data_IF_870839399270
#
_entry.id   IF_870839399270
#
_cell.length_a   1.000
_cell.length_b   1.000
_cell.length_c   1.000
_cell.angle_alpha   90.00
_cell.angle_beta   90.00
_cell.angle_gamma   90.00
#
_symmetry.space_group_name_H-M   'P 1'
#
loop_
_entity.id
_entity.type
_entity.pdbx_description
1 polymer ?
#
# COMPACT_ATOMS: atom_id res chain seq x y z
N UNK A 1 4.09 -8.12 41.76
CA UNK A 1 2.62 -8.08 41.80
C UNK A 1 2.18 -7.58 40.39
N UNK A 2 1.12 -7.81 40.42
CA UNK A 2 0.77 -7.90 38.96
C UNK A 2 -0.33 -6.36 39.03
N UNK A 3 0.43 -5.09 38.49
CA UNK A 3 -0.35 -4.24 38.30
C UNK A 3 -1.19 -3.96 37.18
N UNK A 4 -2.68 -3.77 37.70
CA UNK A 4 -3.86 -3.35 36.40
C UNK A 4 -3.22 -2.16 35.87
N UNK A 5 -2.98 -0.79 35.92
CA UNK A 5 -2.61 -0.19 35.44
C UNK A 5 -1.91 0.21 34.14
N UNK A 6 -0.78 -1.34 34.50
CA UNK A 6 0.28 -1.84 32.69
C UNK A 6 -0.65 -2.21 32.22
N UNK A 7 -1.89 -2.82 32.37
CA UNK A 7 -2.72 -3.95 31.39
C UNK A 7 -3.76 -3.31 30.61
N UNK A 8 -4.33 -1.40 31.22
CA UNK A 8 -5.15 -1.38 30.95
C UNK A 8 -4.88 -0.91 29.11
N UNK A 9 -5.89 -2.05 28.27
CA UNK A 9 -5.95 -1.94 26.82
C UNK A 9 -5.91 -0.17 26.53
N UNK A 10 -5.28 0.28 25.61
CA UNK A 10 -4.78 1.49 25.21
C UNK A 10 -6.29 2.27 25.06
N UNK A 11 -7.84 1.29 24.76
CA UNK A 11 -9.39 2.24 24.67
C UNK A 11 -9.71 2.62 25.97
N UNK A 12 -9.43 2.39 27.24
CA UNK A 12 -9.14 2.37 28.46
C UNK A 12 -8.66 3.93 28.91
N UNK A 13 -7.83 4.52 28.48
CA UNK A 13 -7.12 5.90 28.55
C UNK A 13 -6.93 7.05 27.97
N UNK A 14 -6.68 8.12 27.82
CA UNK A 14 -7.00 9.14 27.61
C UNK A 14 -7.18 9.30 26.12
N UNK A 15 -7.92 10.15 25.12
CA UNK A 15 -8.23 10.27 24.05
C UNK A 15 -6.59 10.77 23.11
N UNK A 16 -5.74 11.28 24.32
CA UNK A 16 -4.10 11.84 23.58
C UNK A 16 -3.36 10.38 23.62
N UNK A 17 -3.96 9.43 24.63
CA UNK A 17 -3.06 8.13 24.68
C UNK A 17 -3.53 7.07 23.82
N UNK A 18 -4.77 7.23 23.25
CA UNK A 18 -5.21 6.46 22.01
C UNK A 18 -4.97 6.84 21.21
N UNK A 19 -4.47 8.25 20.88
CA UNK A 19 -4.03 8.89 19.48
C UNK A 19 -2.72 8.38 19.41
N UNK A 20 -1.99 8.56 20.29
CA UNK A 20 -0.73 7.97 20.10
C UNK A 20 -0.66 6.14 19.72
N UNK A 21 -1.21 5.85 20.69
CA UNK A 21 -1.27 4.60 20.13
C UNK A 21 -1.89 3.59 18.98
N UNK A 22 -2.59 4.56 18.46
CA UNK A 22 -2.99 4.03 17.03
C UNK A 22 -2.02 4.54 15.78
N UNK A 23 -1.65 6.14 15.93
CA UNK A 23 -0.73 6.65 14.98
C UNK A 23 0.48 5.21 15.09
N UNK A 24 1.38 5.01 16.38
CA UNK A 24 2.30 3.97 16.19
C UNK A 24 1.84 2.89 15.81
N UNK A 25 0.76 2.25 15.92
CA UNK A 25 0.28 0.85 15.11
C UNK A 25 -0.02 1.34 13.94
N UNK A 26 -0.31 2.26 13.27
CA UNK A 26 -0.65 2.11 12.07
C UNK A 26 0.79 2.84 11.17
N UNK A 27 2.09 3.26 11.78
CA UNK A 27 3.27 3.55 11.11
C UNK A 27 3.35 2.18 11.11
N UNK A 28 3.12 1.44 12.05
CA UNK A 28 3.92 -0.34 12.19
C UNK A 28 3.50 -0.76 10.62
N UNK A 29 4.53 -1.81 10.24
CA UNK A 29 4.61 -2.56 8.83
C UNK A 29 2.79 -3.45 8.75
N UNK A 30 2.99 -4.04 9.69
CA UNK A 30 1.55 -4.57 10.04
C UNK A 30 -0.06 -3.84 10.42
N UNK A 31 0.58 -2.95 10.93
CA UNK A 31 -1.09 -2.08 10.93
C UNK A 31 -1.10 -1.12 9.63
N UNK A 32 -0.05 -0.97 9.17
CA UNK A 32 0.02 -0.17 7.56
C UNK A 32 -0.61 -0.66 6.41
N UNK A 33 -0.12 -1.94 6.56
CA UNK A 33 -0.59 -3.27 5.55
C UNK A 33 -1.95 -3.70 5.76
N UNK A 34 -2.21 -3.47 7.05
CA UNK A 34 -3.72 -3.79 7.53
C UNK A 34 -4.91 -2.61 7.01
N UNK A 35 -4.14 -1.86 6.65
CA UNK A 35 -5.17 0.04 6.37
C UNK A 35 -5.35 -0.55 4.73
N UNK A 36 -4.00 -0.53 4.13
CA UNK A 36 -3.78 -0.93 2.80
C UNK A 36 -4.98 -2.20 2.39
N UNK A 37 -5.16 -3.36 2.90
CA UNK A 37 -6.29 -4.36 2.85
C UNK A 37 -8.04 -4.09 3.14
N UNK A 38 -7.85 -3.16 3.93
CA UNK A 38 -9.03 -2.09 4.60
C UNK A 38 -9.53 -1.09 3.22
N UNK A 39 -8.47 -0.44 2.54
CA UNK A 39 -8.72 0.15 1.09
C UNK A 39 -9.18 -0.73 -0.17
N UNK A 40 -8.61 -1.97 0.12
CA UNK A 40 -8.61 -2.76 -1.37
C UNK A 40 -10.25 -3.49 -1.26
N UNK A 41 -10.78 -3.80 0.35
CA UNK A 41 -11.80 -4.37 0.39
C UNK A 41 -13.17 -3.48 -0.29
N UNK A 42 -12.81 -1.94 0.84
CA UNK A 42 -13.40 -0.85 0.50
C UNK A 42 -13.57 -0.67 -1.31
N UNK A 43 -12.73 -0.32 -2.12
CA UNK A 43 -12.44 -0.19 -3.27
C UNK A 43 -13.16 -0.95 -4.30
N UNK A 44 -13.05 -2.50 -4.03
CA UNK A 44 -13.72 -3.99 -4.62
C UNK A 44 -14.93 -3.56 -4.01
N UNK A 45 -15.58 -3.61 -3.23
CA UNK A 45 -17.22 -3.43 -3.10
C UNK A 45 -17.68 -2.14 -3.57
N UNK A 46 -16.84 -0.88 -4.20
CA UNK A 46 -17.53 0.05 -4.68
C UNK A 46 -17.67 -0.22 -5.96
N UNK A 47 -16.50 -1.15 -6.95
CA UNK A 47 -16.23 -0.82 -8.26
C UNK A 47 -17.12 -2.31 -8.73
N UNK A 48 -17.33 -3.25 -7.66
CA UNK A 48 -18.30 -4.01 -7.61
C UNK A 48 -17.42 -4.92 -8.30
N UNK A 49 -15.87 -5.60 -8.23
CA UNK A 49 -15.51 -6.15 -8.76
C UNK A 49 -14.81 -7.13 -7.50
N UNK A 50 -14.29 -8.20 -7.22
CA UNK A 50 -14.08 -9.45 -7.28
C UNK A 50 -12.55 -9.15 -6.33
N UNK A 51 -12.28 -9.21 -4.95
CA UNK A 51 -11.29 -9.14 -4.02
C UNK A 51 -10.70 -10.46 -3.68
N UNK A 52 -9.79 -10.80 -4.55
CA UNK A 52 -8.99 -12.15 -4.28
C UNK A 52 -8.17 -12.23 -3.01
N UNK A 53 -7.58 -11.24 -2.75
CA UNK A 53 -7.21 -11.40 -1.46
C UNK A 53 -7.71 -11.55 0.30
N UNK A 54 -7.37 -12.91 0.87
CA UNK A 54 -8.72 -13.34 1.75
C UNK A 54 -8.86 -12.13 2.87
N UNK A 55 -7.86 -12.17 3.33
CA UNK A 55 -7.83 -10.83 4.54
C UNK A 55 -6.15 -10.05 5.00
N UNK A 56 -6.64 -9.62 5.94
CA UNK A 56 -5.10 -8.54 5.78
C UNK A 56 -3.90 -9.89 6.10
N UNK A 57 -3.47 -10.63 6.89
CA UNK A 57 -2.68 -11.48 6.88
C UNK A 57 -2.46 -12.29 5.85
N UNK A 58 -3.45 -12.65 5.09
CA UNK A 58 -2.75 -13.13 3.48
C UNK A 58 -1.94 -12.00 2.72
N UNK A 59 -2.49 -9.89 2.82
CA UNK A 59 -1.77 -8.96 2.24
C UNK A 59 -0.40 -9.05 2.77
N UNK A 60 -0.25 -9.31 4.15
CA UNK A 60 0.55 -9.42 4.84
C UNK A 60 1.67 -10.43 4.98
N UNK A 61 1.78 -11.56 3.83
CA UNK A 61 2.33 -12.48 3.81
C UNK A 61 2.90 -12.09 2.03
N UNK A 62 2.30 -11.77 1.28
CA UNK A 62 2.26 -10.80 0.08
C UNK A 62 3.18 -10.10 0.48
N UNK A 63 3.06 -9.32 0.86
CA UNK A 63 4.13 -8.40 1.31
C UNK A 63 5.76 -8.71 2.08
N UNK A 64 5.43 -9.80 2.78
CA UNK A 64 6.25 -10.74 3.39
C UNK A 64 7.61 -10.87 2.31
N UNK A 65 6.73 -11.61 1.14
CA UNK A 65 7.32 -12.38 -0.21
C UNK A 65 8.12 -11.55 -0.75
N UNK A 66 7.29 -10.33 -0.88
CA UNK A 66 8.20 -8.98 -1.64
C UNK A 66 9.51 -8.59 -0.89
N UNK A 67 9.14 -8.76 -0.07
CA UNK A 67 10.39 -7.82 0.56
C UNK A 67 11.54 -8.91 0.49
N UNK A 68 11.06 -10.20 0.59
CA UNK A 68 12.18 -11.51 0.16
C UNK A 68 12.81 -11.16 -0.81
N UNK A 69 12.02 -11.28 -1.61
CA UNK A 69 12.13 -10.92 -3.32
C UNK A 69 13.01 -9.76 -3.63
N UNK A 70 12.04 -9.24 -3.21
CA UNK A 70 12.85 -7.27 -3.93
C UNK A 70 13.30 -6.70 -2.86
N UNK A 71 13.14 -6.69 -1.36
CA UNK A 71 13.68 -5.67 -0.34
C UNK A 71 12.45 -4.63 -0.46
N UNK A 72 12.95 -3.94 0.76
CA UNK A 72 11.48 -3.32 1.14
C UNK A 72 11.39 -1.96 -0.06
N UNK A 73 11.37 -2.29 -1.34
CA UNK A 73 11.06 -1.30 -1.92
C UNK A 73 9.97 -1.27 -3.08
N UNK A 74 10.14 -0.03 -3.81
CA UNK A 74 9.07 -0.53 -5.46
C UNK A 74 9.43 -1.27 -5.96
N UNK A 75 8.33 -2.06 -6.39
CA UNK A 75 8.80 -3.38 -7.10
C UNK A 75 9.02 -2.49 -8.85
N UNK A 76 8.56 -0.71 -9.02
CA UNK A 76 8.66 -0.43 -10.05
C UNK A 76 10.00 0.44 -10.32
N UNK A 77 10.31 1.56 -9.53
CA UNK A 77 10.94 2.04 -9.35
C UNK A 77 12.54 2.05 -8.63
N UNK A 78 11.93 0.73 -7.33
CA UNK A 78 13.62 0.47 -6.51
C UNK A 78 13.45 1.44 -5.46
N UNK A 79 12.80 2.31 -5.09
CA UNK A 79 12.42 3.14 -4.07
C UNK A 79 12.00 2.60 -2.54
N UNK A 80 12.92 3.01 -1.80
CA UNK A 80 12.33 2.53 -0.29
C UNK A 80 11.17 2.79 0.04
N UNK A 81 10.55 2.09 0.30
CA UNK A 81 9.13 2.05 0.73
C UNK A 81 8.84 2.39 2.01
N UNK A 82 8.15 3.42 2.45
CA UNK A 82 7.95 4.02 3.85
C UNK A 82 5.90 3.36 4.88
N UNK A 83 6.59 3.54 5.65
CA UNK A 83 4.69 3.97 6.39
C UNK A 83 4.32 5.24 6.93
N UNK A 84 4.80 6.03 6.37
CA UNK A 84 4.81 7.16 7.34
C UNK A 84 3.04 8.08 7.49
N UNK A 85 3.20 8.17 8.49
CA UNK A 85 1.55 8.86 9.02
C UNK A 85 1.84 9.97 9.78
N UNK A 86 1.41 10.98 10.10
CA UNK A 86 1.19 12.11 10.95
C UNK A 86 -0.12 12.41 11.51
N UNK A 87 -0.42 12.64 13.41
CA UNK A 87 -0.91 12.89 13.64
C UNK A 87 -1.60 13.86 12.93
N UNK A 88 -3.20 14.11 12.00
CA UNK A 88 -3.18 15.44 12.07
C UNK A 88 -4.89 15.32 11.76
N UNK A 89 -5.01 17.14 11.81
CA UNK A 89 -6.27 17.47 11.51
C UNK A 89 -6.37 17.17 10.12
N UNK A 90 -7.51 16.99 10.24
CA UNK A 90 -8.09 16.83 8.25
C UNK A 90 -6.91 15.91 7.50
N UNK A 91 -7.75 16.05 5.94
CA UNK A 91 -6.79 15.24 5.44
C UNK A 91 -5.51 16.07 4.87
N UNK A 92 -4.56 15.05 5.18
CA UNK A 92 -3.32 15.55 5.04
C UNK A 92 -2.22 14.37 3.61
N UNK A 93 -1.54 15.19 3.22
CA UNK A 93 -1.06 14.68 1.69
C UNK A 93 -0.71 12.95 2.18
N UNK A 94 -0.62 12.21 0.84
CA UNK A 94 -0.25 10.65 1.70
C UNK A 94 1.07 11.06 1.31
N UNK A 95 2.25 10.44 2.51
CA UNK A 95 3.59 10.60 1.82
C UNK A 95 4.19 9.84 0.19
N UNK A 96 4.94 10.73 -0.36
CA UNK A 96 4.70 10.04 -1.95
C UNK A 96 5.55 8.46 -1.50
N UNK A 97 6.79 8.37 -1.05
CA UNK A 97 7.12 6.96 -0.66
C UNK A 97 6.29 6.02 -0.03
N UNK A 98 4.96 6.44 0.54
CA UNK A 98 4.49 5.40 1.23
C UNK A 98 4.15 3.80 0.42
N UNK A 99 4.05 3.18 1.29
CA UNK A 99 3.49 1.86 0.48
C UNK A 99 2.18 1.71 -0.16
N UNK A 100 1.55 1.32 -1.13
CA UNK A 100 0.68 1.43 -2.22
C UNK A 100 0.84 0.03 -2.44
N UNK A 101 -0.47 -0.27 -3.08
CA UNK A 101 -0.98 -1.86 -4.39
C UNK A 101 -1.45 -1.07 -5.19
N UNK A 102 -0.33 -1.65 -6.59
CA UNK A 102 -1.13 -1.09 -7.81
C UNK A 102 -1.42 -3.05 -8.45
N UNK A 103 -2.64 -2.70 -9.07
CA UNK A 103 -3.15 -3.97 -9.75
C UNK A 103 -1.95 -3.28 -11.41
N UNK A 104 -1.38 -4.45 -11.70
CA UNK A 104 -0.59 -4.13 -12.77
C UNK A 104 -1.61 -4.09 -14.05
N UNK A 105 -2.20 -4.73 -14.04
CA UNK A 105 -3.46 -4.70 -15.36
C UNK A 105 -4.43 -4.03 -14.50
N UNK A 106 -4.63 -2.70 -14.29
CA UNK A 106 -5.74 -2.55 -13.87
C UNK A 106 -7.85 -2.88 -14.40
N UNK A 107 -7.67 -3.70 -15.26
CA UNK A 107 -8.54 -4.50 -16.22
C UNK A 107 -9.27 -5.21 -14.82
N UNK A 108 -8.16 -5.99 -14.64
CA UNK A 108 -7.86 -7.26 -13.25
C UNK A 108 -8.36 -6.96 -12.01
N UNK A 109 -8.61 -7.96 -11.19
CA UNK A 109 -8.56 -7.88 -9.89
C UNK A 109 -7.79 -7.82 -9.03
N UNK A 110 -7.64 -7.39 -7.67
CA UNK A 110 -6.55 -7.51 -6.56
C UNK A 110 -6.38 -8.74 -6.28
N UNK A 111 -5.49 -9.17 -6.86
CA UNK A 111 -5.11 -10.80 -6.48
C UNK A 111 -3.60 -11.40 -6.80
N UNK A 112 -3.31 -12.29 -6.32
CA UNK A 112 -1.69 -13.05 -6.33
C UNK A 112 -1.03 -12.98 -7.46
N UNK A 113 -0.42 -12.41 -8.17
CA UNK A 113 0.20 -12.59 -9.64
C UNK A 113 -0.51 -10.58 -10.60
N UNK A 114 -1.21 -10.11 -10.14
CA UNK A 114 -1.93 -8.96 -9.88
C UNK A 114 -1.69 -7.87 -9.78
N UNK A 115 -1.10 -7.83 -8.66
CA UNK A 115 -0.61 -7.05 -7.47
C UNK A 115 0.77 -6.63 -7.26
N UNK A 116 1.11 -5.61 -7.31
CA UNK A 116 2.34 -5.67 -6.73
C UNK A 116 2.69 -4.39 -5.76
N UNK A 117 3.54 -4.36 -4.92
CA UNK A 117 4.20 -2.99 -3.69
C UNK A 117 4.93 -1.97 -4.19
N UNK A 118 4.46 -0.84 -4.24
CA UNK A 118 4.61 0.38 -5.09
C UNK A 118 4.53 1.81 -4.17
N UNK A 119 5.45 2.74 -4.82
CA UNK A 119 5.15 3.96 -3.82
C UNK A 119 3.83 4.34 -4.27
N UNK A 120 3.44 5.36 -3.46
CA UNK A 120 1.74 5.81 -3.63
C UNK A 120 1.87 6.93 -4.85
N UNK A 121 3.43 7.76 -5.17
CA UNK A 121 3.94 9.01 -5.92
C UNK A 121 3.27 7.70 -7.49
N UNK A 122 4.49 6.69 -7.40
CA UNK A 122 4.14 5.87 -8.58
C UNK A 122 2.72 5.26 -9.10
N UNK A 123 1.92 4.94 -8.31
CA UNK A 123 0.98 4.45 -8.27
C UNK A 123 -0.12 5.60 -8.81
N UNK A 124 -0.07 6.45 -8.34
CA UNK A 124 -0.67 7.71 -8.91
C UNK A 124 -0.51 8.14 -9.99
N UNK A 125 0.72 8.18 -10.69
CA UNK A 125 1.46 8.74 -11.79
C UNK A 125 0.44 7.43 -12.57
N UNK A 126 0.60 6.21 -12.58
CA UNK A 126 0.12 4.49 -13.55
C UNK A 126 -1.26 4.96 -13.68
N UNK A 127 -1.81 4.90 -12.00
CA UNK A 127 -3.39 5.22 -12.42
C UNK A 127 -4.12 4.08 -13.40
N UNK A 128 -4.75 4.22 -14.66
CA UNK A 128 -5.78 3.52 -15.31
C UNK A 128 -4.59 2.95 -16.56
N UNK A 129 -3.23 3.31 -16.44
CA UNK A 129 -2.08 2.23 -17.73
C UNK A 129 -2.71 0.99 -17.74
N UNK A 130 -2.75 0.14 -19.35
CA UNK A 130 -2.86 -1.18 -18.86
C UNK A 130 -1.49 -1.30 -19.69
N UNK A 131 -1.22 -2.66 -19.24
CA UNK A 131 0.18 -3.37 -20.31
C UNK A 131 0.42 -2.91 -21.66
N UNK A 132 -0.59 -3.16 -22.18
CA UNK A 132 -0.72 -2.60 -24.02
C UNK A 132 -0.03 -1.07 -24.31
N UNK A 133 -1.00 -0.18 -22.87
CA UNK A 133 -0.20 1.47 -23.08
C UNK A 133 1.18 1.45 -23.00
N UNK A 134 1.63 0.49 -21.79
CA UNK A 134 2.93 0.90 -21.40
C UNK A 134 4.06 -0.02 -22.98
N UNK A 135 3.34 -0.87 -23.72
CA UNK A 135 4.22 -1.56 -24.63
C UNK A 135 4.13 -0.03 -25.66
N UNK A 136 3.19 0.25 -25.80
CA UNK A 136 3.19 1.50 -26.92
C UNK A 136 3.75 2.81 -26.32
N UNK A 137 4.11 3.05 -25.54
CA UNK A 137 4.33 3.66 -24.78
C UNK A 137 6.52 3.63 -25.13
N UNK A 138 6.48 2.76 -24.59
CA UNK A 138 7.96 1.67 -25.30
C UNK A 138 8.37 2.05 -26.61
N UNK A 139 7.48 1.48 -27.02
CA UNK A 139 7.59 1.66 -28.32
C UNK A 139 7.97 2.84 -29.02
N UNK A 140 7.05 3.77 -28.63
CA UNK A 140 7.76 4.94 -29.15
C UNK A 140 8.74 5.70 -28.56
N UNK A 141 9.28 5.39 -27.26
CA UNK A 141 10.67 5.92 -26.97
C UNK A 141 11.80 4.96 -27.86
N UNK A 142 11.60 4.14 -28.18
CA UNK A 142 12.56 3.20 -28.81
C UNK A 142 12.48 3.84 -30.54
N UNK A 143 11.21 4.26 -30.81
CA UNK A 143 11.53 4.55 -32.39
C UNK A 143 12.21 6.28 -32.38
N UNK A 144 11.85 7.02 -31.22
CA UNK A 144 12.56 7.80 -31.17
C UNK A 144 13.90 8.05 -30.88
N UNK A 145 14.20 7.02 -29.95
CA UNK A 145 15.85 7.23 -29.95
C UNK A 145 16.63 6.38 -31.15
N UNK A 146 15.94 5.66 -31.77
CA UNK A 146 16.48 5.47 -33.24
C UNK A 146 16.90 6.14 -34.39
N UNK A 147 15.61 7.51 -34.14
CA UNK A 147 16.14 8.51 -35.31
C UNK A 147 16.72 9.62 -34.52
N UNK A 148 17.44 9.58 -33.40
CA UNK A 148 18.18 10.05 -33.08
C UNK A 148 20.24 10.09 -33.44
#
# INVERSE_FOLDING_TARGET
GFHREEWQHPYHRSNAYRAKYDLKYKQSEKGFIEILWQSIKKSSKKKGTINFIKNRDHLLELWNNHKKEYGPCCRYTGVELTTKRSMGEGRKPTTPTNISIDRVDPRLSYEEGNIVFCTWEFNNKKNSVTPEDCKRILQVYEEMNARS
#
